data_IF_000840792772
#
_entry.id   IF_000840792772
#
_cell.length_a   1.000
_cell.length_b   1.000
_cell.length_c   1.000
_cell.angle_alpha   90.00
_cell.angle_beta   90.00
_cell.angle_gamma   90.00
#
_symmetry.space_group_name_H-M   'P 1'
#
loop_
_entity.id
_entity.type
_entity.pdbx_description
1 polymer ?
#
# COMPACT_ATOMS: atom_id res chain seq x y z
N UNK A 1 -24.55 6.71 -7.15
CA UNK A 1 -23.14 6.94 -6.62
C UNK A 1 -22.72 8.28 -7.44
N UNK A 2 -22.20 9.22 -7.28
CA UNK A 2 -21.96 10.41 -7.72
C UNK A 2 -20.66 10.12 -9.08
N UNK A 3 -20.69 10.81 -10.10
CA UNK A 3 -19.70 10.37 -11.05
C UNK A 3 -18.27 10.98 -10.42
N UNK A 4 -17.69 11.22 -9.53
CA UNK A 4 -16.62 11.69 -9.21
C UNK A 4 -15.80 10.19 -7.47
N UNK A 5 -16.96 10.24 -7.36
CA UNK A 5 -16.75 9.08 -6.47
C UNK A 5 -16.23 7.41 -7.09
N UNK A 6 -16.35 7.18 -8.19
CA UNK A 6 -16.79 6.51 -9.10
C UNK A 6 -15.02 6.66 -10.00
N UNK A 7 -15.01 7.85 -10.74
CA UNK A 7 -13.14 8.20 -10.87
C UNK A 7 -12.74 7.90 -9.47
N UNK A 8 -12.55 8.47 -8.30
CA UNK A 8 -11.45 8.14 -7.33
C UNK A 8 -11.18 6.67 -7.11
N UNK A 9 -12.56 5.97 -6.92
CA UNK A 9 -12.32 4.50 -7.22
C UNK A 9 -11.63 4.10 -8.28
N UNK A 10 -11.82 4.07 -9.56
CA UNK A 10 -10.88 3.86 -10.67
C UNK A 10 -9.48 3.88 -10.45
N UNK A 11 -9.35 5.00 -9.93
CA UNK A 11 -7.90 5.90 -9.96
C UNK A 11 -7.14 4.93 -8.61
N UNK A 12 -7.69 4.75 -7.98
CA UNK A 12 -7.46 4.10 -5.99
C UNK A 12 -6.83 2.54 -6.61
N UNK A 13 -8.10 1.88 -7.66
CA UNK A 13 -8.05 0.78 -8.07
C UNK A 13 -6.11 0.40 -9.34
N UNK A 14 -6.22 1.82 -9.73
CA UNK A 14 -4.97 1.93 -10.70
C UNK A 14 -4.41 1.97 -10.06
N UNK A 15 -3.55 2.71 -8.66
CA UNK A 15 -2.58 3.24 -8.39
C UNK A 15 -2.79 1.96 -7.46
N UNK A 16 -3.51 1.31 -6.67
CA UNK A 16 -3.24 0.25 -5.89
C UNK A 16 -2.50 -0.46 -6.92
N UNK A 17 -2.76 -0.97 -7.82
CA UNK A 17 -1.81 -2.40 -8.70
C UNK A 17 -0.21 -1.73 -9.30
N UNK A 18 -0.54 -0.58 -9.29
CA UNK A 18 0.83 -0.07 -9.94
C UNK A 18 2.08 -0.32 -8.19
N UNK A 19 1.10 0.39 -7.25
CA UNK A 19 2.25 0.22 -6.06
C UNK A 19 1.94 -1.70 -5.61
N UNK A 20 1.51 -2.71 -5.66
CA UNK A 20 1.25 -3.99 -5.68
C UNK A 20 2.20 -4.62 -6.36
N UNK A 21 2.62 -4.18 -7.76
CA UNK A 21 3.59 -4.17 -8.16
C UNK A 21 5.00 -3.94 -8.07
N UNK A 22 4.98 -2.92 -7.30
CA UNK A 22 6.20 -2.09 -7.14
C UNK A 22 6.44 -3.09 -5.61
N UNK A 23 5.70 -3.16 -4.79
CA UNK A 23 5.75 -4.14 -3.19
C UNK A 23 6.46 -5.45 -3.91
N UNK A 24 6.45 -5.91 -4.96
CA UNK A 24 6.47 -7.45 -5.37
C UNK A 24 8.15 -7.12 -5.90
N UNK A 25 7.89 -6.09 -7.27
CA UNK A 25 9.45 -5.53 -7.08
C UNK A 25 10.51 -5.89 -6.57
N UNK A 26 10.55 -4.86 -5.27
CA UNK A 26 10.80 -4.72 -4.18
C UNK A 26 11.37 -5.69 -2.98
N UNK A 27 10.27 -6.83 -3.21
CA UNK A 27 10.63 -8.07 -2.24
C UNK A 27 11.63 -8.72 -3.48
N UNK A 28 11.30 -8.74 -4.42
CA UNK A 28 12.38 -9.82 -5.81
C UNK A 28 13.59 -9.02 -5.57
N UNK A 29 13.57 -7.33 -5.11
CA UNK A 29 15.28 -6.67 -5.27
C UNK A 29 15.86 -7.26 -4.07
N UNK A 30 15.11 -7.35 -2.95
CA UNK A 30 15.84 -7.82 -1.44
C UNK A 30 15.95 -9.03 -1.77
N UNK A 31 15.69 -9.97 -2.44
CA UNK A 31 15.98 -11.12 -2.70
C UNK A 31 17.37 -11.40 -3.57
N UNK A 32 17.38 -10.77 -4.61
CA UNK A 32 18.31 -11.04 -5.69
C UNK A 32 19.29 -10.38 -5.82
N UNK A 33 19.26 -8.74 -5.56
CA UNK A 33 20.42 -7.48 -5.59
C UNK A 33 19.96 -7.10 -4.20
N UNK A 34 20.46 -7.10 -2.44
CA UNK A 34 20.28 -6.35 -1.87
C UNK A 34 20.64 -5.14 -1.99
N UNK A 35 22.16 -5.06 -2.33
CA UNK A 35 23.14 -4.30 -2.73
C UNK A 35 22.39 -3.13 -3.86
N UNK A 36 21.38 -3.11 -4.99
CA UNK A 36 20.59 -2.36 -5.79
C UNK A 36 19.51 -1.71 -4.72
N UNK A 37 18.80 -1.93 -3.66
CA UNK A 37 17.83 -1.25 -3.09
C UNK A 37 18.79 -0.38 -1.93
N UNK A 38 19.93 -0.59 -1.57
CA UNK A 38 20.43 0.29 -0.32
C UNK A 38 21.64 1.18 -1.09
N UNK A 39 22.29 1.11 -2.30
CA UNK A 39 23.30 1.96 -2.37
C UNK A 39 22.79 3.28 -3.48
N UNK A 40 21.43 3.39 -3.78
CA UNK A 40 20.33 4.85 -3.72
C UNK A 40 21.15 5.59 -5.17
N UNK A 41 22.62 5.32 -5.41
CA UNK A 41 23.66 5.88 -6.19
C UNK A 41 23.23 5.90 -7.64
N UNK A 42 22.71 4.91 -8.56
CA UNK A 42 22.24 4.83 -10.08
C UNK A 42 20.73 4.49 -10.01
N UNK A 43 20.15 4.15 -9.23
CA UNK A 43 18.94 3.84 -9.45
C UNK A 43 17.89 4.35 -8.25
N UNK A 44 18.40 4.68 -7.18
CA UNK A 44 17.71 5.21 -6.42
C UNK A 44 16.63 6.07 -6.66
N UNK A 45 16.97 6.50 -7.67
CA UNK A 45 15.37 7.22 -8.28
C UNK A 45 14.38 6.80 -8.35
N UNK A 46 14.58 6.02 -9.29
CA UNK A 46 13.68 4.89 -9.36
C UNK A 46 13.08 4.04 -8.21
N UNK A 47 13.80 3.91 -7.05
CA UNK A 47 13.21 3.06 -6.30
C UNK A 47 12.28 4.43 -5.34
N UNK A 48 13.04 5.16 -5.42
CA UNK A 48 12.45 6.41 -4.74
C UNK A 48 11.28 6.67 -4.88
N UNK A 49 10.99 7.01 -6.64
CA UNK A 49 9.57 7.32 -6.52
C UNK A 49 8.88 6.49 -6.67
N UNK A 50 9.07 5.25 -6.69
CA UNK A 50 8.60 3.77 -6.16
C UNK A 50 7.65 4.22 -4.92
N UNK A 51 8.63 4.24 -4.37
CA UNK A 51 8.34 4.31 -2.39
C UNK A 51 7.47 5.61 -2.65
N UNK A 52 7.52 6.86 -3.40
CA UNK A 52 6.74 7.72 -3.25
C UNK A 52 5.41 7.38 -3.99
N UNK A 53 5.31 6.81 -4.74
CA UNK A 53 3.95 6.13 -5.31
C UNK A 53 3.01 5.46 -4.21
N UNK A 54 3.83 4.43 -3.90
CA UNK A 54 3.36 3.59 -2.77
C UNK A 54 2.61 4.27 -1.59
N UNK A 55 3.60 5.52 -1.06
CA UNK A 55 3.30 6.30 0.03
C UNK A 55 1.34 7.04 -0.53
N UNK A 56 2.13 7.90 -1.45
CA UNK A 56 0.79 8.29 -1.88
C UNK A 56 -0.70 7.78 -2.10
N UNK A 57 -0.40 6.41 -2.60
CA UNK A 57 -1.76 5.16 -2.79
C UNK A 57 -2.37 5.38 -1.21
N UNK A 58 -1.05 4.98 0.12
CA UNK A 58 -1.82 4.55 1.26
C UNK A 58 -2.18 6.11 1.31
N UNK A 59 -1.91 7.22 1.58
CA UNK A 59 -2.23 8.13 2.22
C UNK A 59 -3.78 8.68 1.25
N UNK A 60 -3.60 8.53 -0.14
CA UNK A 60 -5.33 8.12 -0.78
C UNK A 60 -5.91 7.71 -0.52
N UNK A 61 -5.67 6.51 -0.46
CA UNK A 61 -6.75 5.28 0.22
C UNK A 61 -7.20 5.57 1.84
N UNK A 62 -6.51 5.84 3.17
CA UNK A 62 -6.69 6.07 3.88
C UNK A 62 -8.04 7.20 3.86
N UNK A 63 -7.41 8.46 3.34
CA UNK A 63 -8.30 9.45 3.12
C UNK A 63 -9.86 8.94 2.56
N UNK A 64 -10.08 8.36 1.69
CA UNK A 64 -11.21 7.83 0.68
C UNK A 64 -11.94 7.08 1.87
N UNK A 65 -11.04 6.23 2.56
CA UNK A 65 -12.05 4.84 3.37
C UNK A 65 -12.79 5.80 4.67
N UNK A 66 -12.17 6.55 5.17
CA UNK A 66 -12.14 8.18 6.16
C UNK A 66 -13.56 9.27 5.59
N UNK A 67 -13.72 9.26 4.51
CA UNK A 67 -14.80 9.87 3.67
C UNK A 67 -16.23 8.92 3.74
N UNK A 68 -15.54 7.73 3.58
CA UNK A 68 -16.70 6.88 2.93
C UNK A 68 -17.29 5.99 4.55
N UNK A 69 -16.29 6.38 5.69
CA UNK A 69 -16.32 5.88 7.26
C UNK A 69 -17.66 7.29 7.48
N UNK A 70 -17.12 8.43 6.99
CA UNK A 70 -18.33 9.66 7.75
C UNK A 70 -19.63 9.74 7.18
N UNK A 71 -19.64 9.17 5.57
CA UNK A 71 -21.05 8.87 4.52
C UNK A 71 -22.00 8.14 5.57
N UNK A 72 -21.48 6.74 5.62
CA UNK A 72 -22.28 5.84 6.06
C UNK A 72 -22.10 5.06 7.56
N UNK A 73 -23.41 5.81 8.13
CA UNK A 73 -23.44 5.59 9.64
C UNK A 73 -23.61 4.36 10.25
N UNK A 74 -23.69 3.27 9.25
CA UNK A 74 -23.82 1.92 9.60
C UNK A 74 -22.07 1.03 10.02
N UNK A 75 -21.66 0.70 10.99
CA UNK A 75 -20.57 -0.16 11.23
C UNK A 75 -20.48 -1.20 10.30
N UNK A 76 -19.11 -1.07 9.40
CA UNK A 76 -18.90 -2.39 8.37
C UNK A 76 -17.83 -3.01 9.10
N UNK A 77 -17.33 -4.38 9.48
CA UNK A 77 -16.50 -4.40 10.28
C UNK A 77 -15.14 -4.77 8.89
N UNK A 78 -15.55 -4.54 7.87
CA UNK A 78 -14.16 -4.67 6.65
C UNK A 78 -13.82 -3.77 6.52
N UNK A 79 -14.94 -2.41 6.88
CA UNK A 79 -14.30 -0.64 6.66
C UNK A 79 -13.55 -0.68 8.05
N UNK A 80 -14.08 -0.90 9.21
CA UNK A 80 -12.72 -0.90 10.22
C UNK A 80 -11.71 -1.67 10.26
N UNK A 81 -11.67 -2.73 9.88
CA UNK A 81 -10.75 -3.52 9.57
C UNK A 81 -9.69 -2.78 8.45
N UNK A 82 -10.03 -2.25 7.39
CA UNK A 82 -9.24 -1.62 6.39
C UNK A 82 -8.44 -0.49 6.91
N UNK A 83 -9.15 0.30 7.67
CA UNK A 83 -8.66 1.75 8.65
C UNK A 83 -8.13 0.91 9.67
N UNK A 84 -7.85 0.21 10.18
CA UNK A 84 -6.47 -0.48 11.36
C UNK A 84 -5.52 -1.18 10.53
N UNK A 85 -5.95 -1.62 9.28
CA UNK A 85 -4.32 -2.12 8.60
C UNK A 85 -3.90 -0.66 8.21
N UNK A 86 -4.53 0.21 7.71
CA UNK A 86 -3.89 1.47 6.95
C UNK A 86 -3.23 2.28 8.19
N UNK A 87 -3.26 2.29 9.29
CA UNK A 87 -2.58 2.54 10.41
C UNK A 87 -1.31 2.25 10.75
N UNK A 88 -1.63 0.76 10.71
CA UNK A 88 -0.62 0.33 10.66
C UNK A 88 0.14 0.28 9.95
N UNK A 89 0.52 0.16 8.09
CA UNK A 89 0.59 0.11 7.11
C UNK A 89 1.78 1.17 7.29
N UNK A 90 0.99 2.17 7.40
CA UNK A 90 1.34 4.40 7.46
C UNK A 90 2.66 3.65 8.46
N UNK A 91 2.19 3.02 9.87
CA UNK A 91 3.76 3.15 10.70
C UNK A 91 4.72 1.81 9.96
N UNK A 92 4.22 0.62 9.47
CA UNK A 92 5.27 -0.42 8.76
C UNK A 92 5.89 0.83 7.82
N UNK A 93 6.27 1.82 7.57
CA UNK A 93 7.15 2.26 6.29
C UNK A 93 7.95 3.53 7.05
N UNK A 94 7.79 3.69 8.68
CA UNK A 94 8.62 4.12 9.23
C UNK A 94 9.64 3.35 10.14
N UNK A 95 9.21 1.89 10.04
CA UNK A 95 9.78 0.87 10.31
C UNK A 95 11.04 0.00 9.22
N UNK A 96 10.00 0.15 8.28
CA UNK A 96 10.66 0.04 6.95
C UNK A 96 12.02 0.90 6.57
N UNK A 97 11.82 2.24 6.83
CA UNK A 97 12.68 3.29 6.39
C UNK A 97 14.11 3.09 7.57
N UNK A 98 13.86 2.69 8.63
CA UNK A 98 14.85 2.60 9.65
C UNK A 98 15.65 1.00 9.41
N UNK A 99 14.87 0.09 8.91
CA UNK A 99 15.84 -1.04 8.26
C UNK A 99 16.62 -0.95 6.96
N UNK A 100 15.82 -0.47 5.89
CA UNK A 100 16.79 0.21 4.99
C UNK A 100 18.17 0.77 5.27
N UNK A 101 18.22 1.83 6.51
CA UNK A 101 19.40 2.52 6.84
C UNK A 101 20.17 1.57 7.72
N UNK A 102 19.46 0.47 8.53
CA UNK A 102 20.39 -0.71 9.47
C UNK A 102 21.21 -1.23 8.14
N UNK A 103 20.48 -2.07 7.10
CA UNK A 103 20.63 -3.17 6.66
C UNK A 103 22.18 -2.45 5.43
N UNK A 104 21.48 -0.90 5.12
CA UNK A 104 22.97 -0.27 4.21
C UNK A 104 23.94 0.07 5.33
N UNK A 105 24.09 0.45 6.55
CA UNK A 105 24.88 0.38 7.50
C UNK A 105 25.52 -1.26 7.61
N UNK A 106 25.33 -1.94 7.62
CA UNK A 106 26.03 -3.15 8.48
C UNK A 106 26.59 -3.80 6.56
N UNK A 107 25.40 -3.55 5.50
CA UNK A 107 25.88 -4.24 4.45
C UNK A 107 27.86 -3.30 3.89
N UNK A 108 27.72 -1.70 4.44
CA UNK A 108 28.89 -1.48 4.04
C UNK A 108 29.70 -1.59 4.94
N UNK A 109 29.51 -1.74 6.76
CA UNK A 109 30.47 -2.57 7.61
C UNK A 109 30.71 -4.11 7.05
N UNK A 110 30.77 -4.86 5.68
CA UNK A 110 30.25 -5.90 5.80
C UNK A 110 29.95 -7.36 6.80
N UNK A 111 28.84 -6.75 7.63
CA UNK A 111 28.69 -7.36 8.28
C UNK A 111 26.93 -7.90 7.85
N UNK A 112 26.37 -9.44 8.41
CA UNK A 112 24.80 -10.24 7.90
C UNK A 112 24.31 -9.34 8.35
N UNK A 113 23.27 -8.77 7.69
CA UNK A 113 21.72 -8.13 8.18
C UNK A 113 20.25 -9.37 8.33
N UNK A 114 20.41 -10.22 8.88
CA UNK A 114 19.52 -10.83 8.32
C UNK A 114 18.36 -10.70 9.25
N UNK A 115 18.22 -10.74 10.46
CA UNK A 115 17.18 -10.04 10.83
C UNK A 115 16.66 -8.33 10.45
N UNK A 116 16.93 -7.66 10.10
CA UNK A 116 16.66 -6.24 9.70
C UNK A 116 15.73 -7.02 8.46
N UNK A 117 16.52 -7.39 7.49
CA UNK A 117 15.73 -8.44 6.10
C UNK A 117 14.69 -8.86 6.58
N UNK A 118 14.59 -9.54 7.44
CA UNK A 118 13.13 -10.36 7.55
C UNK A 118 12.17 -9.30 8.02
N UNK A 119 12.77 -8.28 8.87
CA UNK A 119 11.50 -7.08 9.52
C UNK A 119 10.87 -6.20 7.78
N UNK A 120 11.83 -5.91 6.99
CA UNK A 120 11.80 -5.98 5.57
C UNK A 120 10.26 -6.13 5.34
N UNK A 121 11.05 -7.98 4.98
CA UNK A 121 9.74 -8.56 4.47
C UNK A 121 8.21 -8.55 5.08
N UNK A 122 8.11 -8.31 6.65
CA UNK A 122 7.37 -7.90 7.39
C UNK A 122 6.55 -6.45 6.93
N UNK A 123 7.19 -5.93 6.48
CA UNK A 123 6.64 -4.55 6.51
C UNK A 123 5.88 -4.45 4.78
N UNK A 124 7.11 -4.89 3.90
CA UNK A 124 6.21 -5.18 2.40
C UNK A 124 5.09 -6.01 2.22
N UNK A 125 5.04 -7.03 3.54
CA UNK A 125 3.88 -7.48 2.99
C UNK A 125 2.47 -7.00 4.10
N UNK A 126 2.72 -6.39 4.91
CA UNK A 126 2.05 -5.64 5.49
C UNK A 126 1.15 -4.18 4.55
N UNK A 127 2.32 -3.82 3.99
CA UNK A 127 1.76 -2.83 2.55
C UNK A 127 1.08 -3.84 1.27
N UNK A 128 1.41 -5.10 0.87
CA UNK A 128 0.61 -5.86 0.27
C UNK A 128 -0.75 -6.40 0.71
N UNK A 129 -0.89 -7.10 1.99
CA UNK A 129 -2.21 -6.83 2.82
C UNK A 129 -3.05 -5.74 2.47
N UNK A 130 -2.22 -4.50 3.22
CA UNK A 130 -3.71 -3.22 2.78
C UNK A 130 -3.55 -2.90 1.25
N UNK A 131 -3.02 -3.17 0.43
CA UNK A 131 -3.42 -2.83 -0.89
C UNK A 131 -4.73 -3.98 -1.36
N UNK A 132 -4.45 -4.89 -1.33
CA UNK A 132 -5.55 -6.00 -1.45
C UNK A 132 -6.35 -5.61 -1.03
N UNK A 133 -6.60 -5.39 0.66
CA UNK A 133 -7.88 -4.74 1.40
C UNK A 133 -8.50 -3.97 0.54
N UNK A 134 -7.90 -2.78 0.19
CA UNK A 134 -8.39 -1.47 -0.36
C UNK A 134 -8.93 -1.94 -1.57
N UNK A 135 -8.14 -2.56 -2.25
CA UNK A 135 -8.71 -3.56 -3.73
C UNK A 135 -10.05 -4.24 -3.55
N UNK A 136 -10.03 -4.89 -2.77
CA UNK A 136 -11.12 -6.06 -1.65
C UNK A 136 -13.03 -5.14 -1.55
N UNK A 137 -12.10 -3.71 -1.13
CA UNK A 137 -13.23 -2.54 -0.17
C UNK A 137 -13.71 -1.87 -1.37
N UNK A 138 -13.04 -1.37 -2.33
CA UNK A 138 -13.51 -0.51 -3.22
C UNK A 138 -14.42 -1.51 -4.85
N UNK A 139 -13.58 -2.52 -4.89
CA UNK A 139 -14.84 -3.54 -5.43
C UNK A 139 -15.88 -3.88 -5.28
N UNK A 140 -16.06 -4.23 -4.17
CA UNK A 140 -16.90 -4.21 -3.07
C UNK A 140 -18.23 -3.02 -3.60
N UNK A 141 -17.37 -1.49 -3.16
CA UNK A 141 -18.53 -1.05 -3.06
C UNK A 141 -18.73 -0.34 -4.76
N UNK A 142 -17.93 -0.62 -6.02
CA UNK A 142 -18.60 -0.28 -6.83
C UNK A 142 -20.02 -1.39 -7.38
N UNK A 143 -19.55 -2.83 -6.69
CA UNK A 143 -20.67 -3.80 -7.30
C UNK A 143 -21.71 -3.56 -6.36
N UNK A 144 -21.74 -3.06 -5.19
CA UNK A 144 -22.59 -2.59 -4.51
C UNK A 144 -23.85 -1.27 -5.33
N UNK A 145 -22.53 -0.94 -5.09
CA UNK A 145 -23.54 0.60 -6.76
C UNK A 145 -23.53 0.43 -7.79
N UNK A 146 -23.63 -0.82 -8.41
CA UNK A 146 -24.22 -1.06 -9.44
C UNK A 146 -25.13 -1.13 -9.26
N UNK A 147 -25.98 -2.30 -8.47
CA UNK A 147 -26.70 -3.23 -8.37
C UNK A 147 -27.57 -1.81 -7.81
N UNK A 148 -27.61 -1.39 -6.65
CA UNK A 148 -28.62 0.01 -6.56
C UNK A 148 -29.46 0.19 -7.78
N UNK A 149 -28.38 1.19 -8.46
CA UNK A 149 -28.97 1.57 -9.99
C UNK A 149 -29.48 1.18 -10.56
N UNK A 150 -29.47 -0.52 -10.82
CA UNK A 150 -30.22 -1.61 -11.13
C UNK A 150 -31.73 -1.26 -10.64
N UNK A 151 -32.21 -1.40 -9.67
CA UNK A 151 -33.11 -1.69 -8.89
C UNK A 151 -33.79 0.01 -9.00
N UNK A 152 -33.20 0.97 -8.80
CA UNK A 152 -34.12 1.88 -8.71
C UNK A 152 -34.50 2.37 -10.74
N UNK A 153 -34.27 2.01 -11.19
CA UNK A 153 -34.61 1.53 -12.67
C UNK A 153 -36.28 1.01 -13.26
N UNK A 154 -36.36 -0.02 -12.02
CA UNK A 154 -37.51 -1.19 -12.59
C UNK A 154 -38.09 -0.09 -11.21
#
# INVERSE_FOLDING_TARGET
MSRTIKIYSISLLISGFISLIWILFDIYQIKTDLSFVIRFDKVGLIMGIGYLFIILFHILSLIFIMIHFHLKKESNPLRNSTVILGLFSFLAFGIEKVMYDEVGREYYLEWPAPGEVIFLYICLGIHAIFVVTVFIFITKQLIISKKQKEISIQ
#
